data_IF_133459089440
#
_entry.id   IF_133459089440
#
_cell.length_a   1.000
_cell.length_b   1.000
_cell.length_c   1.000
_cell.angle_alpha   90.00
_cell.angle_beta   90.00
_cell.angle_gamma   90.00
#
_symmetry.space_group_name_H-M   'P 1'
#
loop_
_entity.id
_entity.type
_entity.pdbx_description
1 polymer ?
#
# COMPACT_ATOMS: atom_id res chain seq x y z
N UNK A 1 -8.85 -43.43 102.71
CA UNK A 1 -9.20 -44.06 102.34
C UNK A 1 -8.53 -45.61 102.67
N UNK A 2 -9.03 -46.58 102.13
CA UNK A 2 -8.09 -48.05 101.96
C UNK A 2 -8.05 -48.28 100.18
N UNK A 3 -7.10 -48.04 100.19
CA UNK A 3 -6.98 -48.72 98.52
C UNK A 3 -7.81 -50.16 98.48
N UNK A 4 -7.90 -50.47 97.85
CA UNK A 4 -9.26 -51.60 97.48
C UNK A 4 -8.49 -52.50 96.54
N UNK A 5 -7.45 -51.51 95.40
CA UNK A 5 -7.17 -51.96 94.27
C UNK A 5 -6.91 -53.36 93.93
N UNK A 6 -5.88 -53.85 95.58
CA UNK A 6 -5.30 -55.32 95.31
C UNK A 6 -6.49 -56.55 95.45
N UNK A 7 -7.65 -55.99 95.78
CA UNK A 7 -8.25 -57.49 95.93
C UNK A 7 -9.34 -57.57 94.39
N UNK A 8 -8.91 -57.19 93.85
CA UNK A 8 -8.99 -57.05 92.25
C UNK A 8 -8.24 -57.38 90.99
N UNK A 9 -8.35 -58.43 90.16
CA UNK A 9 -7.43 -58.61 88.91
C UNK A 9 -8.08 -57.31 88.22
N UNK A 10 -7.30 -56.93 87.49
CA UNK A 10 -7.74 -55.47 86.60
C UNK A 10 -6.95 -56.11 84.83
N UNK A 11 -7.91 -57.04 83.65
CA UNK A 11 -7.35 -57.38 82.83
C UNK A 11 -7.80 -55.92 82.13
N UNK A 12 -6.64 -55.40 81.24
CA UNK A 12 -6.53 -54.66 80.64
C UNK A 12 -7.09 -55.01 78.72
N UNK A 13 -7.98 -54.76 78.11
CA UNK A 13 -8.18 -55.17 77.33
C UNK A 13 -7.81 -53.63 76.14
N UNK A 14 -6.40 -53.60 75.53
CA UNK A 14 -5.74 -52.75 74.59
C UNK A 14 -6.73 -52.29 74.04
N UNK A 15 -7.09 -50.62 73.74
CA UNK A 15 -7.71 -50.24 72.56
C UNK A 15 -6.91 -49.65 71.18
N UNK A 16 -7.45 -49.86 70.28
CA UNK A 16 -6.69 -49.12 68.97
C UNK A 16 -7.08 -47.50 69.07
N UNK A 17 -6.08 -46.86 69.12
CA UNK A 17 -6.76 -45.43 68.28
C UNK A 17 -6.15 -44.82 67.14
N UNK A 18 -7.03 -44.98 65.68
CA UNK A 18 -6.74 -45.10 65.06
C UNK A 18 -6.96 -43.58 64.16
N UNK A 19 -5.87 -42.41 63.86
CA UNK A 19 -5.69 -41.18 63.19
C UNK A 19 -5.93 -41.05 61.90
N UNK A 20 -6.83 -40.60 61.48
CA UNK A 20 -6.95 -40.44 59.78
C UNK A 20 -6.80 -38.86 59.95
N UNK A 21 -6.30 -39.22 58.41
CA UNK A 21 -5.66 -37.80 58.07
C UNK A 21 -7.26 -36.68 57.29
N UNK A 22 -7.05 -35.69 57.81
CA UNK A 22 -8.39 -34.80 57.70
C UNK A 22 -8.24 -34.49 56.06
N UNK A 23 -9.55 -34.28 56.16
CA UNK A 23 -10.84 -34.38 55.06
C UNK A 23 -10.69 -32.99 54.26
N UNK A 24 -11.05 -31.97 55.29
CA UNK A 24 -11.49 -30.94 55.32
C UNK A 24 -11.31 -29.59 54.61
N UNK A 25 -9.43 -29.96 54.04
CA UNK A 25 -9.17 -28.99 53.48
C UNK A 25 -9.74 -28.78 52.22
N UNK A 26 -9.19 -27.33 51.33
CA UNK A 26 -9.26 -27.65 50.03
C UNK A 26 -8.32 -26.67 49.39
N UNK A 27 -7.71 -26.89 48.21
CA UNK A 27 -6.49 -25.86 47.20
C UNK A 27 -7.56 -25.90 46.20
N UNK A 28 -7.12 -24.02 46.23
CA UNK A 28 -7.83 -23.46 44.60
C UNK A 28 -6.34 -23.23 43.98
N UNK A 29 -6.23 -22.87 42.55
CA UNK A 29 -5.35 -22.57 42.32
C UNK A 29 -6.13 -21.29 41.04
N UNK A 30 -4.87 -20.23 40.57
CA UNK A 30 -5.27 -19.32 39.54
C UNK A 30 -3.86 -19.57 38.28
N UNK A 31 -4.39 -19.64 36.95
CA UNK A 31 -3.18 -19.88 36.16
C UNK A 31 -2.91 -18.87 35.59
N UNK A 32 -2.14 -18.80 34.45
CA UNK A 32 -1.55 -17.63 33.90
C UNK A 32 -2.34 -17.87 32.67
N UNK A 33 -2.60 -15.74 32.22
CA UNK A 33 -3.42 -16.38 31.23
C UNK A 33 -3.09 -14.64 30.42
N UNK A 34 -2.56 -14.84 29.53
CA UNK A 34 -1.95 -13.73 28.97
C UNK A 34 -1.88 -13.71 27.36
N UNK A 35 -1.45 -12.22 26.87
CA UNK A 35 -0.99 -12.45 25.01
C UNK A 35 0.71 -12.95 25.17
N UNK A 36 0.75 -13.40 24.17
CA UNK A 36 2.31 -13.52 24.06
C UNK A 36 3.17 -12.54 23.91
N UNK A 37 4.34 -12.41 24.67
CA UNK A 37 5.18 -11.50 24.77
C UNK A 37 6.43 -11.45 24.29
N UNK A 38 6.82 -13.05 24.09
CA UNK A 38 8.21 -13.92 23.56
C UNK A 38 8.94 -14.05 25.10
N UNK A 39 8.35 -13.74 26.53
CA UNK A 39 8.96 -14.01 27.76
C UNK A 39 8.28 -15.81 28.17
N UNK A 40 8.65 -15.94 29.39
CA UNK A 40 8.56 -17.37 30.38
C UNK A 40 7.43 -16.66 31.22
N UNK A 41 6.55 -17.18 31.64
CA UNK A 41 5.62 -17.28 32.70
C UNK A 41 5.29 -18.07 33.29
N UNK A 42 5.12 -18.05 34.90
CA UNK A 42 5.03 -19.04 35.62
C UNK A 42 3.52 -20.11 35.42
N UNK A 43 3.13 -21.03 34.86
CA UNK A 43 1.95 -21.33 34.16
C UNK A 43 0.59 -21.58 35.82
N UNK A 44 1.26 -21.44 36.68
CA UNK A 44 0.20 -21.20 38.24
C UNK A 44 1.01 -19.85 39.33
N UNK A 45 0.08 -18.91 38.67
CA UNK A 45 0.30 -17.67 39.35
C UNK A 45 -0.41 -17.43 40.98
N UNK A 46 -1.02 -18.25 41.20
CA UNK A 46 -1.62 -17.98 42.33
C UNK A 46 -2.00 -19.82 43.12
N UNK A 47 -1.73 -20.04 44.32
CA UNK A 47 -2.14 -20.95 44.97
C UNK A 47 -2.74 -20.22 46.09
N UNK A 48 -4.04 -20.90 47.17
CA UNK A 48 -4.55 -21.09 48.30
C UNK A 48 -5.48 -22.21 48.56
N UNK A 49 -5.09 -22.03 50.16
CA UNK A 49 -5.81 -23.57 50.39
C UNK A 49 -6.91 -22.72 51.81
N UNK A 50 -7.92 -23.10 51.69
CA UNK A 50 -8.75 -23.40 53.16
C UNK A 50 -9.71 -24.27 53.71
N UNK A 51 -10.50 -23.69 54.53
CA UNK A 51 -10.67 -25.04 55.74
C UNK A 51 -9.90 -25.72 56.14
N UNK A 52 -8.63 -25.04 56.95
CA UNK A 52 -7.80 -26.03 57.86
C UNK A 52 -7.43 -25.76 59.09
N UNK A 53 -7.54 -26.50 59.58
CA UNK A 53 -7.63 -27.05 61.10
C UNK A 53 -6.48 -26.13 61.90
N UNK A 54 -5.37 -26.50 60.97
CA UNK A 54 -4.38 -26.53 61.95
C UNK A 54 -3.24 -25.35 61.07
N UNK A 55 -2.01 -24.74 61.39
CA UNK A 55 -1.36 -23.82 60.66
C UNK A 55 0.44 -25.17 60.10
N UNK A 56 -0.28 -26.47 59.64
CA UNK A 56 0.73 -26.59 59.51
C UNK A 56 1.52 -26.76 58.06
N UNK A 57 2.63 -27.20 57.82
CA UNK A 57 3.40 -26.85 56.49
C UNK A 57 2.87 -27.60 55.37
N UNK A 58 2.52 -27.09 54.38
CA UNK A 58 2.04 -27.47 52.81
C UNK A 58 3.22 -27.91 51.66
N UNK A 59 3.33 -28.82 51.54
CA UNK A 59 4.30 -28.63 50.23
C UNK A 59 3.76 -28.92 48.70
N UNK A 60 3.81 -28.23 47.62
CA UNK A 60 3.12 -28.21 46.73
C UNK A 60 3.89 -28.76 45.54
N UNK A 61 3.58 -29.55 44.43
CA UNK A 61 4.07 -30.00 43.24
C UNK A 61 2.94 -29.94 42.19
N UNK A 62 3.88 -30.25 40.98
CA UNK A 62 2.65 -29.67 39.63
C UNK A 62 3.30 -30.46 38.78
N UNK A 63 2.09 -31.19 37.85
CA UNK A 63 2.41 -31.67 36.69
C UNK A 63 1.30 -31.39 35.68
N UNK A 64 2.28 -31.76 34.59
CA UNK A 64 1.03 -31.54 33.23
C UNK A 64 0.71 -32.67 32.39
N UNK A 65 0.86 -33.77 33.25
CA UNK A 65 0.01 -35.27 32.88
C UNK A 65 -0.55 -35.44 33.64
N UNK A 66 -0.77 -35.21 34.86
CA UNK A 66 -1.76 -35.32 35.93
C UNK A 66 -1.29 -36.85 37.10
N UNK A 67 -0.20 -37.34 36.49
CA UNK A 67 0.96 -39.03 36.77
C UNK A 67 2.09 -38.34 37.30
N UNK A 68 2.71 -37.37 36.45
CA UNK A 68 4.31 -37.11 37.22
C UNK A 68 4.67 -35.55 37.64
N UNK A 69 4.69 -35.79 39.33
CA UNK A 69 4.62 -34.61 39.72
C UNK A 69 6.03 -33.86 40.41
N UNK A 70 6.13 -32.61 40.43
CA UNK A 70 7.98 -32.16 40.03
C UNK A 70 7.48 -30.80 41.10
N UNK A 71 8.15 -30.58 41.85
CA UNK A 71 8.54 -29.17 42.73
C UNK A 71 8.76 -28.08 42.15
N UNK A 72 9.20 -28.72 40.22
CA UNK A 72 9.25 -26.91 39.66
C UNK A 72 8.08 -26.54 39.26
N UNK A 73 8.21 -25.14 39.26
CA UNK A 73 6.86 -25.08 38.56
C UNK A 73 7.05 -24.60 37.12
N UNK A 74 5.98 -25.72 36.06
CA UNK A 74 6.07 -25.36 34.83
C UNK A 74 5.89 -23.60 34.03
N UNK A 75 6.66 -23.96 33.13
CA UNK A 75 7.12 -22.39 33.08
C UNK A 75 6.09 -22.48 31.12
N UNK A 76 5.44 -21.20 30.65
CA UNK A 76 4.74 -21.44 29.53
C UNK A 76 4.87 -20.51 28.62
N UNK A 77 5.31 -20.20 27.51
CA UNK A 77 5.56 -19.24 26.58
C UNK A 77 5.05 -19.12 25.14
N UNK A 78 4.81 -20.02 24.85
CA UNK A 78 4.26 -20.35 23.28
C UNK A 78 2.63 -19.94 23.40
N UNK A 79 1.97 -19.71 22.35
CA UNK A 79 0.49 -19.58 22.13
C UNK A 79 -0.01 -21.51 22.52
N UNK A 80 -0.98 -21.29 23.61
CA UNK A 80 -1.98 -22.35 23.31
C UNK A 80 -2.22 -22.50 24.83
N UNK A 81 -3.06 -23.62 25.41
CA UNK A 81 -3.98 -23.82 26.12
C UNK A 81 -3.15 -25.18 26.98
N UNK A 82 -2.44 -24.72 28.46
CA UNK A 82 -1.78 -26.10 29.28
C UNK A 82 -2.65 -26.34 30.42
N UNK A 83 -2.90 -27.66 30.44
CA UNK A 83 -3.46 -28.07 31.82
C UNK A 83 -2.37 -28.25 32.84
N UNK A 84 -2.30 -27.94 34.01
CA UNK A 84 -1.83 -27.98 34.91
C UNK A 84 -2.26 -28.40 36.17
N UNK A 85 -1.98 -29.61 36.48
CA UNK A 85 -2.04 -30.04 37.99
C UNK A 85 -1.50 -29.77 39.23
N UNK A 86 -2.27 -29.29 40.03
CA UNK A 86 -1.10 -28.56 41.25
C UNK A 86 -1.42 -29.31 42.55
N UNK A 87 -1.11 -30.31 42.94
CA UNK A 87 -0.62 -30.86 44.11
C UNK A 87 -0.40 -30.23 45.68
N UNK A 88 -0.87 -30.21 46.62
CA UNK A 88 -0.84 -29.92 47.72
C UNK A 88 -0.44 -31.09 48.71
N UNK A 89 0.71 -31.65 49.34
CA UNK A 89 0.70 -32.38 50.22
C UNK A 89 0.90 -32.03 51.73
N UNK A 90 0.60 -33.03 52.77
CA UNK A 90 0.63 -32.58 54.36
C UNK A 90 0.63 -33.81 54.78
N UNK A 91 1.21 -34.12 55.96
CA UNK A 91 1.21 -35.20 56.90
C UNK A 91 -0.23 -35.75 57.35
N UNK A 92 -0.33 -34.65 57.87
CA UNK A 92 -1.89 -34.44 58.90
C UNK A 92 -3.46 -34.42 57.78
N UNK A 93 -3.06 -34.24 56.50
CA UNK A 93 -4.38 -34.11 55.68
C UNK A 93 -4.36 -35.56 54.27
N UNK A 94 -5.22 -35.31 53.47
CA UNK A 94 -5.31 -35.75 52.60
C UNK A 94 -4.90 -34.92 51.09
N UNK A 95 -4.09 -35.53 50.48
CA UNK A 95 -3.55 -34.92 49.47
C UNK A 95 -4.68 -34.05 48.72
N UNK A 96 -4.38 -33.25 48.40
CA UNK A 96 -5.34 -32.58 47.83
C UNK A 96 -5.00 -32.39 46.50
N UNK A 97 -5.51 -32.83 44.74
CA UNK A 97 -5.27 -32.07 43.69
C UNK A 97 -6.02 -31.13 43.30
N UNK A 98 -5.74 -30.55 41.87
CA UNK A 98 -6.83 -29.23 41.78
C UNK A 98 -6.35 -28.81 40.11
N UNK A 99 -6.98 -28.91 38.98
CA UNK A 99 -6.67 -28.95 37.85
C UNK A 99 -6.93 -27.49 37.35
N UNK A 100 -5.60 -26.13 37.05
CA UNK A 100 -6.25 -25.30 36.54
C UNK A 100 -5.49 -25.41 34.69
N UNK A 101 -5.97 -24.27 33.98
CA UNK A 101 -5.41 -23.87 32.59
C UNK A 101 -4.82 -22.77 32.58
N UNK A 102 -3.29 -23.04 32.24
CA UNK A 102 -2.52 -21.76 31.70
C UNK A 102 -2.67 -21.55 29.92
N UNK A 103 -3.47 -19.93 30.34
CA UNK A 103 -3.43 -19.47 28.76
C UNK A 103 -2.30 -18.68 27.91
N UNK A 104 -1.89 -18.89 26.70
CA UNK A 104 -1.40 -17.89 26.32
C UNK A 104 -2.34 -17.64 24.99
N UNK A 105 -2.47 -16.64 24.70
CA UNK A 105 -3.07 -16.07 23.11
C UNK A 105 -2.28 -15.50 22.34
N UNK A 106 -2.63 -15.18 20.71
CA UNK A 106 -1.55 -14.57 19.87
C UNK A 106 -1.20 -13.33 19.66
N UNK A 107 -0.19 -12.83 19.89
CA UNK A 107 -0.10 -11.22 19.58
C UNK A 107 -0.22 -11.03 18.14
N UNK A 108 -0.77 -9.59 18.50
CA UNK A 108 -1.14 -9.02 16.73
C UNK A 108 0.06 -8.10 16.18
N UNK A 109 0.61 -8.36 15.21
CA UNK A 109 1.27 -8.49 13.70
C UNK A 109 -0.06 -7.14 12.96
N UNK A 110 0.57 -6.38 13.27
CA UNK A 110 -0.21 -5.37 12.35
C UNK A 110 0.58 -5.23 10.90
N UNK A 111 0.06 -5.44 9.24
CA UNK A 111 0.35 -5.46 7.99
C UNK A 111 -0.66 -4.23 7.35
N UNK A 112 0.12 -3.10 7.34
CA UNK A 112 -0.66 -1.91 6.50
C UNK A 112 0.03 -1.78 5.37
N UNK A 113 -0.91 -1.93 4.00
CA UNK A 113 -0.39 -1.97 2.49
C UNK A 113 -0.28 -0.38 2.41
N UNK A 114 0.50 -0.37 1.72
CA UNK A 114 1.20 1.47 1.02
C UNK A 114 0.30 1.28 -0.03
N UNK A 115 -0.23 2.92 -0.14
CA UNK A 115 -0.82 3.37 -0.91
C UNK A 115 0.03 3.89 -2.30
N UNK A 116 -0.54 3.40 -3.39
CA UNK A 116 0.41 3.59 -4.81
C UNK A 116 -0.81 4.84 -6.05
N UNK A 117 -0.01 5.28 -6.46
CA UNK A 117 -0.29 5.70 -7.71
C UNK A 117 -0.15 5.01 -8.93
N UNK A 118 -0.82 4.84 -9.80
CA UNK A 118 -0.54 3.80 -11.68
C UNK A 118 -0.91 4.88 -12.32
N UNK A 119 0.25 5.13 -13.24
CA UNK A 119 -0.41 5.98 -14.56
C UNK A 119 -0.45 5.34 -16.07
N UNK A 120 -1.88 5.24 -16.31
CA UNK A 120 -1.99 3.94 -17.33
C UNK A 120 -2.17 5.27 -18.43
N UNK A 121 -1.76 4.84 -19.69
CA UNK A 121 -1.62 4.81 -21.19
C UNK A 121 -3.04 5.52 -21.47
N UNK A 122 -4.01 6.44 -21.93
CA UNK A 122 -5.18 6.26 -22.30
C UNK A 122 -5.17 6.82 -23.89
N UNK A 123 -4.19 6.61 -24.66
CA UNK A 123 -3.71 7.08 -25.98
C UNK A 123 -2.81 6.41 -26.55
N UNK A 124 -2.62 6.47 -27.79
CA UNK A 124 -1.47 5.78 -28.40
C UNK A 124 -0.32 7.35 -28.35
N UNK A 125 -0.46 8.38 -27.87
CA UNK A 125 0.62 9.55 -27.81
C UNK A 125 1.17 9.75 -26.53
N UNK A 126 0.71 8.55 -25.25
CA UNK A 126 0.73 9.17 -24.19
C UNK A 126 1.46 7.36 -23.72
N UNK A 127 2.60 7.42 -22.53
CA UNK A 127 3.31 5.96 -22.52
C UNK A 127 2.63 6.01 -20.85
N UNK A 128 2.24 5.23 -20.37
CA UNK A 128 1.98 4.67 -19.07
C UNK A 128 3.18 3.86 -18.67
N UNK A 129 2.90 3.91 -17.20
CA UNK A 129 4.03 3.20 -16.41
C UNK A 129 3.62 2.00 -15.90
N UNK A 130 4.15 0.89 -15.75
CA UNK A 130 4.34 -0.48 -15.49
C UNK A 130 3.54 -0.86 -14.02
N UNK A 131 2.78 -1.23 -13.89
CA UNK A 131 1.72 -1.69 -12.49
C UNK A 131 2.73 -1.52 -11.66
N UNK A 132 2.30 -0.50 -10.64
CA UNK A 132 3.86 -0.88 -9.15
C UNK A 132 3.69 -2.19 -8.21
N UNK A 133 4.53 -2.26 -7.85
CA UNK A 133 4.59 -3.27 -7.30
C UNK A 133 4.11 -2.78 -5.69
N UNK A 134 2.77 -4.12 -5.25
CA UNK A 134 2.52 -3.46 -4.13
C UNK A 134 3.35 -3.85 -3.18
N UNK A 135 3.43 -3.23 -2.05
CA UNK A 135 4.05 -3.03 -0.38
C UNK A 135 3.79 -2.78 0.75
N UNK A 136 4.31 -3.08 1.56
CA UNK A 136 3.40 -2.80 3.13
C UNK A 136 4.82 -2.71 4.14
N UNK A 137 4.13 -2.25 5.16
CA UNK A 137 4.60 -2.14 6.47
C UNK A 137 4.06 -2.88 7.36
N UNK A 138 5.09 -3.84 8.16
CA UNK A 138 4.96 -4.65 9.33
C UNK A 138 5.54 -4.56 10.58
N UNK A 139 5.45 -4.18 11.88
CA UNK A 139 6.55 -4.33 12.88
C UNK A 139 6.27 -5.96 14.25
N UNK A 140 6.84 -6.55 14.58
CA UNK A 140 6.66 -6.90 15.78
C UNK A 140 5.96 -5.83 16.96
N UNK A 141 4.80 -7.30 17.36
CA UNK A 141 4.79 -6.07 19.20
C UNK A 141 5.44 -6.93 20.01
N UNK A 142 6.22 -8.10 19.87
CA UNK A 142 7.15 -8.23 20.23
C UNK A 142 8.52 -7.84 20.09
N UNK A 143 9.39 -7.50 21.01
CA UNK A 143 10.72 -6.85 20.90
C UNK A 143 11.70 -8.01 20.09
N UNK A 144 12.81 -7.65 19.28
CA UNK A 144 13.48 -8.88 18.73
C UNK A 144 13.44 -9.93 17.78
N UNK A 145 11.67 -10.06 17.72
CA UNK A 145 11.15 -10.88 16.63
C UNK A 145 11.08 -10.24 15.59
N UNK A 146 11.54 -10.76 14.56
CA UNK A 146 10.99 -10.11 13.21
C UNK A 146 9.90 -11.06 12.52
N UNK A 147 8.86 -10.42 11.93
CA UNK A 147 7.84 -11.43 11.27
C UNK A 147 8.40 -11.37 10.05
N UNK A 148 8.48 -13.07 9.52
CA UNK A 148 8.24 -13.38 8.63
C UNK A 148 6.98 -13.54 7.82
N UNK A 149 7.11 -13.67 6.55
CA UNK A 149 5.73 -13.53 5.63
C UNK A 149 6.03 -14.56 4.23
N UNK A 150 4.93 -15.03 3.96
CA UNK A 150 4.80 -15.91 2.50
C UNK A 150 3.57 -15.20 1.44
N UNK A 151 3.70 -15.22 0.44
CA UNK A 151 2.58 -14.89 -0.45
C UNK A 151 2.47 -13.55 -0.65
N UNK A 152 1.75 -13.24 -0.94
CA UNK A 152 1.39 -11.86 -1.82
C UNK A 152 0.46 -10.76 -1.60
N UNK A 153 0.40 -9.49 -1.65
CA UNK A 153 -0.75 -8.96 -1.86
C UNK A 153 -1.37 -8.98 -3.29
N UNK A 154 -2.78 -8.27 -2.87
CA UNK A 154 -3.34 -8.32 -4.22
C UNK A 154 -4.29 -7.20 -4.40
N UNK A 155 -5.06 -7.03 -5.24
CA UNK A 155 -5.88 -5.61 -5.41
C UNK A 155 -7.17 -5.94 -6.25
N UNK A 156 -8.19 -5.08 -6.12
CA UNK A 156 -9.49 -4.97 -6.62
C UNK A 156 -8.75 -4.98 -8.42
N UNK A 157 -10.18 -5.85 -9.24
CA UNK A 157 -9.46 -5.41 -10.65
C UNK A 157 -9.39 -4.12 -10.97
N UNK A 158 -9.33 -3.47 -12.15
CA UNK A 158 -9.75 -2.84 -12.88
C UNK A 158 -8.37 -1.70 -13.44
N UNK A 159 -8.41 -0.49 -13.97
CA UNK A 159 -7.46 0.36 -14.30
C UNK A 159 -8.60 1.71 -15.36
N UNK A 160 -9.35 1.74 -14.08
CA UNK A 160 -10.30 3.02 -14.94
C UNK A 160 -9.25 4.58 -14.30
N UNK A 161 -9.66 5.68 -15.24
CA UNK A 161 -8.90 6.81 -14.97
C UNK A 161 -9.66 7.82 -13.74
N UNK A 162 -9.47 8.22 -12.95
CA UNK A 162 -9.44 8.81 -11.89
C UNK A 162 -10.69 7.57 -10.52
N UNK A 163 -10.23 6.62 -10.58
CA UNK A 163 -10.67 5.51 -9.66
C UNK A 163 -9.61 5.07 -8.92
N UNK A 164 -10.26 4.68 -7.71
CA UNK A 164 -9.24 3.99 -6.40
C UNK A 164 -9.64 2.81 -6.84
N UNK A 165 -8.73 1.83 -6.51
CA UNK A 165 -8.64 0.68 -6.24
C UNK A 165 -8.21 -0.07 -4.80
N UNK A 166 -8.59 -0.84 -3.94
CA UNK A 166 -8.36 -1.14 -2.49
C UNK A 166 -6.71 -2.30 -3.08
N UNK A 167 -6.05 -2.39 -2.07
CA UNK A 167 -5.09 -2.90 -2.08
C UNK A 167 -5.79 -3.98 -0.81
N UNK A 168 -5.25 -5.40 -1.01
CA UNK A 168 -6.07 -6.27 -0.42
C UNK A 168 -4.71 -7.27 -0.19
N UNK A 169 -5.33 -8.02 1.37
CA UNK A 169 -4.15 -9.04 1.43
C UNK A 169 -3.52 -9.87 0.72
N UNK A 170 -4.63 -10.73 -0.26
CA UNK A 170 -4.08 -11.78 -1.38
C UNK A 170 -4.08 -12.78 -0.24
N UNK A 171 -2.96 -13.61 -0.84
CA UNK A 171 -2.79 -14.91 -0.06
C UNK A 171 -1.63 -14.45 0.85
N UNK A 172 -0.69 -13.11 1.43
CA UNK A 172 -0.17 -12.84 2.21
C UNK A 172 -0.63 -13.19 3.67
N UNK A 173 0.53 -13.70 4.00
CA UNK A 173 0.50 -15.09 5.93
C UNK A 173 1.60 -15.05 6.43
N UNK A 174 1.53 -14.86 7.80
CA UNK A 174 2.73 -15.02 8.47
C UNK A 174 3.27 -16.20 8.37
N UNK A 175 4.40 -16.58 8.41
CA UNK A 175 5.73 -17.62 8.27
C UNK A 175 6.53 -17.83 9.07
N UNK A 176 7.01 -19.02 9.03
CA UNK A 176 7.89 -19.38 10.40
C UNK A 176 9.52 -18.49 9.79
N UNK A 177 9.86 -17.53 10.81
CA UNK A 177 10.88 -17.01 10.14
C UNK A 177 12.48 -17.66 11.40
N UNK A 178 13.46 -17.43 11.60
CA UNK A 178 14.69 -17.38 12.33
C UNK A 178 14.19 -17.00 13.95
N UNK A 179 13.91 -16.29 14.09
CA UNK A 179 13.41 -15.63 15.43
C UNK A 179 12.00 -15.40 15.86
N UNK A 180 10.81 -15.81 14.45
CA UNK A 180 9.60 -15.47 14.71
C UNK A 180 8.75 -17.04 14.56
N UNK A 181 8.47 -17.04 15.31
CA UNK A 181 7.29 -18.39 14.93
C UNK A 181 5.86 -17.98 14.92
N UNK A 182 4.85 -18.47 13.72
CA UNK A 182 4.16 -17.48 12.87
C UNK A 182 2.48 -18.15 13.55
N UNK A 183 2.91 -19.51 14.76
CA UNK A 183 2.02 -20.07 15.84
C UNK A 183 1.39 -18.92 16.97
N UNK A 184 2.21 -17.80 16.89
CA UNK A 184 2.60 -17.16 18.51
C UNK A 184 1.83 -15.73 17.94
N UNK A 185 1.14 -15.40 16.66
CA UNK A 185 0.76 -14.39 16.33
C UNK A 185 -0.28 -14.50 15.40
N UNK A 186 -1.06 -13.43 15.34
CA UNK A 186 -2.18 -13.51 14.33
C UNK A 186 -2.28 -11.95 13.78
N UNK A 187 -2.17 -12.06 12.23
CA UNK A 187 -1.76 -11.14 11.10
C UNK A 187 -3.65 -10.33 11.37
N UNK A 188 -3.09 -9.00 11.32
CA UNK A 188 -4.22 -7.89 11.11
C UNK A 188 -3.86 -6.96 10.23
N UNK A 189 -4.44 -7.08 9.06
CA UNK A 189 -4.22 -6.18 7.35
C UNK A 189 -4.86 -4.89 7.36
N UNK A 190 -4.25 -3.70 6.87
CA UNK A 190 -4.93 -2.67 7.06
C UNK A 190 -4.89 -2.56 5.41
N UNK A 191 -6.01 -2.36 4.50
CA UNK A 191 -6.05 -2.38 3.46
C UNK A 191 -5.31 -0.90 2.70
N UNK A 192 -4.22 -0.69 1.52
CA UNK A 192 -3.98 0.82 0.93
C UNK A 192 -4.83 0.77 -0.71
N UNK A 193 -4.15 2.19 -1.32
CA UNK A 193 -5.09 2.21 -1.94
C UNK A 193 -4.46 2.65 -3.21
N UNK A 194 -4.72 2.25 -4.78
CA UNK A 194 -3.98 2.58 -5.92
C UNK A 194 -4.95 3.20 -6.45
N UNK A 195 -4.77 4.70 -6.82
CA UNK A 195 -5.20 5.55 -7.18
C UNK A 195 -4.82 5.49 -9.06
N UNK A 196 -5.56 5.36 -10.39
CA UNK A 196 -5.41 5.28 -11.23
C UNK A 196 -5.01 6.31 -12.08
N UNK A 197 -4.34 7.48 -12.59
CA UNK A 197 -4.08 8.75 -12.96
C UNK A 197 -3.11 7.93 -14.55
N UNK A 198 -3.57 9.20 -15.20
CA UNK A 198 -3.35 9.55 -16.79
C UNK A 198 -2.18 10.62 -16.68
N UNK A 199 -1.47 10.59 -18.13
CA UNK A 199 -0.92 11.67 -18.23
C UNK A 199 -1.38 11.99 -19.64
N UNK A 200 -1.91 12.94 -19.64
CA UNK A 200 -2.67 13.53 -21.17
C UNK A 200 -2.13 15.08 -21.35
N UNK A 201 -1.93 15.37 -22.89
CA UNK A 201 -1.75 17.06 -23.07
C UNK A 201 -2.24 17.13 -24.01
N UNK A 202 -2.75 18.21 -24.43
CA UNK A 202 -3.54 18.84 -26.01
C UNK A 202 -3.03 19.86 -26.06
N UNK A 203 -2.96 20.83 -27.76
CA UNK A 203 -2.26 21.54 -28.16
C UNK A 203 -3.65 22.24 -29.04
N UNK A 204 -4.19 23.41 -28.65
CA UNK A 204 -4.71 23.89 -29.72
C UNK A 204 -4.19 25.47 -30.65
N UNK A 205 -4.03 25.52 -31.86
CA UNK A 205 -4.29 26.76 -32.61
C UNK A 205 -4.97 27.25 -33.54
N UNK A 206 -5.02 28.21 -33.35
CA UNK A 206 -5.69 29.65 -34.02
C UNK A 206 -5.28 30.48 -34.54
N UNK A 207 -5.56 30.86 -36.00
CA UNK A 207 -4.98 32.37 -36.41
C UNK A 207 -6.40 33.29 -36.56
N UNK A 208 -6.19 34.44 -36.35
CA UNK A 208 -6.86 35.47 -36.13
C UNK A 208 -7.91 36.24 -37.54
N UNK A 209 -6.92 35.64 -38.52
CA UNK A 209 -7.85 35.60 -40.03
C UNK A 209 -7.76 34.43 -40.86
N UNK A 210 -8.62 34.29 -41.86
CA UNK A 210 -8.60 33.23 -42.38
C UNK A 210 -8.44 33.56 -43.74
N UNK A 211 -8.35 34.80 -44.06
CA UNK A 211 -7.88 35.73 -45.59
C UNK A 211 -7.64 36.98 -45.14
N UNK A 212 -5.94 36.69 -45.57
CA UNK A 212 -5.69 38.20 -46.11
C UNK A 212 -4.42 38.33 -47.13
N UNK A 213 -3.78 39.73 -47.22
CA UNK A 213 -3.21 39.88 -48.23
C UNK A 213 -1.46 39.23 -48.27
N UNK A 214 -0.80 39.57 -49.04
CA UNK A 214 0.77 40.23 -48.71
C UNK A 214 1.22 40.95 -48.25
N UNK A 215 2.10 41.08 -47.28
CA UNK A 215 2.67 41.92 -46.29
C UNK A 215 1.29 42.46 -45.28
N UNK A 216 0.72 41.83 -44.79
CA UNK A 216 -0.83 41.54 -43.50
C UNK A 216 0.14 40.85 -42.78
N UNK A 217 0.11 40.92 -41.52
CA UNK A 217 0.30 40.40 -40.19
C UNK A 217 -0.65 39.04 -40.34
N UNK A 218 -0.39 37.85 -39.66
CA UNK A 218 -1.40 36.71 -39.37
C UNK A 218 -0.61 36.76 -37.80
N UNK A 219 -1.87 36.29 -37.14
CA UNK A 219 -1.61 36.10 -35.43
C UNK A 219 -2.07 34.98 -35.20
N UNK A 220 -1.11 33.99 -34.52
CA UNK A 220 -1.14 32.95 -34.43
C UNK A 220 -1.24 32.76 -32.69
N UNK A 221 -2.29 31.98 -32.47
CA UNK A 221 -2.33 31.82 -30.76
C UNK A 221 -2.45 30.47 -30.58
N UNK A 222 -1.04 29.70 -29.77
CA UNK A 222 -0.89 28.35 -29.82
C UNK A 222 -1.51 28.33 -27.67
N UNK A 223 -2.19 27.45 -27.48
CA UNK A 223 -2.58 26.98 -25.70
C UNK A 223 -2.06 25.63 -25.93
N UNK A 224 -1.36 25.55 -24.82
CA UNK A 224 -0.86 24.22 -24.80
C UNK A 224 -2.17 23.80 -23.30
N UNK A 225 -2.17 22.73 -23.14
CA UNK A 225 -3.16 22.44 -22.14
C UNK A 225 -2.74 20.28 -21.11
N UNK A 226 -2.53 20.71 -19.92
CA UNK A 226 -2.07 19.68 -19.13
C UNK A 226 -3.64 19.11 -19.19
N UNK A 227 -4.10 18.00 -19.69
CA UNK A 227 -5.73 17.56 -19.59
C UNK A 227 -5.47 16.40 -18.70
N UNK A 228 -4.35 15.74 -18.27
CA UNK A 228 -3.58 14.66 -17.36
C UNK A 228 -4.35 15.21 -16.18
N UNK A 229 -3.79 13.94 -15.19
CA UNK A 229 -3.83 13.91 -13.77
C UNK A 229 -2.95 13.89 -13.31
N UNK A 230 -1.25 14.45 -13.88
CA UNK A 230 -0.21 14.23 -13.08
C UNK A 230 0.77 15.85 -13.55
N UNK A 231 1.18 16.20 -13.26
CA UNK A 231 1.94 17.68 -13.36
C UNK A 231 3.40 17.00 -14.46
N UNK A 232 3.19 17.44 -15.62
CA UNK A 232 3.99 17.35 -16.86
C UNK A 232 5.11 18.01 -16.31
N UNK A 233 6.44 17.66 -16.79
CA UNK A 233 7.93 18.33 -17.17
C UNK A 233 8.05 18.58 -18.12
N UNK A 234 9.34 19.50 -18.56
CA UNK A 234 10.20 19.50 -19.63
C UNK A 234 9.26 20.05 -20.85
N UNK A 235 7.82 20.54 -20.75
CA UNK A 235 6.80 20.63 -21.79
C UNK A 235 7.40 21.34 -22.92
N UNK A 236 7.62 21.07 -23.91
CA UNK A 236 8.14 22.19 -25.19
C UNK A 236 6.91 22.20 -26.48
N UNK A 237 7.22 23.24 -27.37
CA UNK A 237 6.09 23.80 -28.39
C UNK A 237 7.13 23.96 -29.12
N UNK A 238 6.88 23.24 -30.47
CA UNK A 238 7.96 23.63 -32.05
C UNK A 238 6.69 23.98 -33.17
N UNK A 239 7.35 25.37 -33.57
CA UNK A 239 6.29 25.28 -34.70
C UNK A 239 7.37 25.94 -35.87
N UNK A 240 7.68 25.37 -36.94
CA UNK A 240 8.74 25.56 -38.02
C UNK A 240 8.42 26.70 -38.69
N UNK A 241 7.02 27.18 -39.24
CA UNK A 241 6.67 28.24 -39.81
C UNK A 241 7.19 29.36 -39.14
N UNK A 242 7.04 29.69 -37.61
CA UNK A 242 7.27 30.56 -36.95
C UNK A 242 8.64 30.45 -36.50
N UNK A 243 9.08 29.50 -36.67
CA UNK A 243 10.76 29.48 -36.08
C UNK A 243 10.69 29.05 -34.13
N UNK A 244 9.96 28.88 -34.16
CA UNK A 244 9.71 28.37 -32.05
C UNK A 244 10.14 27.28 -32.05
N UNK A 245 10.78 26.86 -31.59
CA UNK A 245 11.66 26.09 -30.19
C UNK A 245 11.32 26.34 -28.83
N UNK A 246 9.89 26.71 -28.31
CA UNK A 246 9.80 27.36 -26.86
C UNK A 246 9.57 26.27 -25.71
N UNK A 247 10.40 26.01 -24.81
CA UNK A 247 10.91 25.09 -23.33
C UNK A 247 9.34 26.09 -22.72
N UNK A 248 8.73 25.16 -22.44
CA UNK A 248 7.22 26.02 -21.31
C UNK A 248 7.79 25.61 -19.60
N UNK A 249 8.11 24.06 -19.84
CA UNK A 249 9.06 23.75 -18.31
C UNK A 249 7.89 22.75 -17.94
N UNK A 250 7.50 23.49 -16.59
CA UNK A 250 6.61 22.39 -15.94
C UNK A 250 5.22 23.09 -16.00
N UNK A 251 3.93 22.31 -16.56
CA UNK A 251 3.03 22.09 -16.60
C UNK A 251 1.91 21.76 -15.79
N UNK A 252 1.38 22.13 -14.72
CA UNK A 252 0.99 21.09 -13.25
C UNK A 252 -0.57 20.30 -14.36
N UNK A 253 -1.19 19.45 -13.62
CA UNK A 253 -2.56 19.26 -14.01
C UNK A 253 -3.64 20.08 -14.06
N UNK A 254 -4.29 20.48 -15.45
CA UNK A 254 -5.01 20.74 -15.59
C UNK A 254 -4.72 22.72 -15.86
N UNK A 255 -3.38 22.63 -16.05
CA UNK A 255 -3.13 23.96 -16.52
C UNK A 255 -2.55 24.40 -17.84
N UNK A 256 -2.96 25.51 -18.42
CA UNK A 256 -2.54 25.41 -19.86
C UNK A 256 -1.64 26.91 -19.69
N UNK A 257 -0.87 26.72 -20.56
CA UNK A 257 0.24 27.86 -21.35
C UNK A 257 -0.33 28.48 -22.92
N UNK A 258 -0.56 30.18 -22.75
CA UNK A 258 -1.11 30.79 -24.24
C UNK A 258 -0.05 31.62 -24.54
N UNK A 259 0.33 31.53 -25.81
CA UNK A 259 1.48 32.39 -26.29
C UNK A 259 0.89 33.22 -27.83
N UNK A 260 1.11 34.55 -28.27
CA UNK A 260 0.59 34.32 -29.29
C UNK A 260 1.77 34.84 -30.07
N UNK A 261 1.75 34.55 -31.17
CA UNK A 261 2.87 34.44 -32.27
C UNK A 261 2.52 35.38 -33.78
N UNK A 262 3.90 36.04 -34.23
CA UNK A 262 2.79 36.92 -35.37
C UNK A 262 3.64 35.98 -36.76
N UNK A 263 3.41 36.37 -37.69
CA UNK A 263 3.77 36.35 -38.97
C UNK A 263 3.13 37.29 -39.88
N UNK A 264 4.32 37.68 -40.93
CA UNK A 264 3.92 38.59 -41.99
C UNK A 264 4.00 37.77 -43.26
N UNK A 265 3.14 37.84 -44.43
CA UNK A 265 2.88 37.12 -45.02
C UNK A 265 3.29 37.39 -45.98
N UNK A 266 4.54 36.18 -46.98
CA UNK A 266 5.40 36.92 -47.75
C UNK A 266 5.02 36.55 -48.91
N UNK A 267 5.39 37.39 -50.04
CA UNK A 267 4.97 37.42 -51.74
C UNK A 267 5.07 35.47 -52.05
N UNK A 268 5.62 35.24 -51.34
CA UNK A 268 6.17 33.38 -52.24
C UNK A 268 4.47 32.62 -51.29
N UNK A 269 4.17 33.43 -50.90
CA UNK A 269 2.80 32.67 -49.92
C UNK A 269 1.30 33.16 -50.72
N UNK A 270 1.44 33.95 -51.90
CA UNK A 270 0.23 34.30 -52.50
C UNK A 270 -0.14 33.41 -53.48
N UNK A 271 -1.73 33.14 -53.30
CA UNK A 271 -2.43 32.26 -54.46
C UNK A 271 -2.27 30.83 -53.05
N UNK A 272 -1.96 30.95 -52.41
CA UNK A 272 -2.30 29.52 -51.48
C UNK A 272 -2.44 29.90 -49.96
N UNK A 273 -3.36 28.61 -49.76
CA UNK A 273 -3.74 28.09 -48.01
C UNK A 273 -2.38 27.79 -47.63
N UNK A 274 -1.94 29.41 -46.71
CA UNK A 274 -0.95 29.04 -45.45
C UNK A 274 -1.10 28.12 -44.41
N UNK A 275 -1.16 26.97 -44.31
CA UNK A 275 -0.92 26.14 -43.11
C UNK A 275 -0.17 26.23 -42.34
N UNK A 276 -0.43 26.45 -40.84
CA UNK A 276 0.76 26.68 -39.85
C UNK A 276 0.28 25.60 -39.19
N UNK A 277 1.61 24.69 -38.35
CA UNK A 277 1.34 23.19 -37.88
C UNK A 277 2.57 23.51 -36.55
N UNK A 278 1.40 23.58 -35.15
CA UNK A 278 2.50 23.33 -33.99
C UNK A 278 2.36 22.06 -33.55
N UNK A 279 3.33 21.65 -32.88
CA UNK A 279 3.55 20.28 -32.19
C UNK A 279 3.77 20.44 -30.80
N UNK A 280 3.56 19.56 -30.02
CA UNK A 280 3.82 19.39 -28.13
C UNK A 280 4.16 18.32 -27.66
N UNK A 281 4.71 18.32 -26.77
CA UNK A 281 5.14 17.26 -26.34
C UNK A 281 6.05 17.11 -24.75
N UNK A 282 6.70 16.54 -23.92
CA UNK A 282 7.70 16.37 -23.09
C UNK A 282 8.63 15.82 -23.66
N UNK A 283 10.26 16.94 -22.75
CA UNK A 283 11.05 15.70 -23.15
C UNK A 283 11.45 14.41 -22.63
N UNK A 284 10.80 13.38 -22.21
CA UNK A 284 10.95 12.47 -21.49
C UNK A 284 10.01 11.40 -22.28
N UNK A 285 9.37 12.05 -23.56
CA UNK A 285 8.56 11.10 -24.68
C UNK A 285 7.39 10.42 -23.90
N UNK A 286 7.15 10.70 -22.90
CA UNK A 286 6.26 10.16 -22.07
C UNK A 286 4.39 10.71 -22.72
N UNK A 287 4.89 11.92 -23.04
CA UNK A 287 3.43 12.28 -23.59
C UNK A 287 4.00 12.67 -25.00
N UNK A 288 3.73 11.64 -25.98
CA UNK A 288 3.89 12.37 -27.59
C UNK A 288 3.21 13.65 -28.31
N UNK A 289 3.79 14.23 -29.21
CA UNK A 289 3.36 15.20 -30.08
C UNK A 289 1.88 14.88 -30.73
N UNK A 290 1.21 16.25 -29.28
CA UNK A 290 -0.14 16.74 -30.30
C UNK A 290 0.20 17.81 -30.84
N UNK A 291 -0.58 17.58 -32.27
CA UNK A 291 -0.44 18.79 -33.45
C UNK A 291 -1.93 18.96 -33.45
N UNK A 292 -1.61 20.34 -33.41
CA UNK A 292 -2.95 21.34 -34.07
C UNK A 292 -2.24 22.23 -35.23
N UNK A 293 -3.18 22.41 -36.18
CA UNK A 293 -3.23 23.39 -37.17
C UNK A 293 -3.79 24.24 -37.81
N UNK A 294 -3.69 25.89 -38.52
CA UNK A 294 -4.78 25.92 -38.70
C UNK A 294 -4.63 27.26 -40.10
N UNK A 295 -5.28 27.19 -40.82
CA UNK A 295 -4.87 27.82 -42.32
C UNK A 295 -5.62 29.07 -42.64
N UNK A 296 -4.89 30.09 -43.24
CA UNK A 296 -4.90 31.12 -43.74
C UNK A 296 -5.40 31.14 -45.49
N UNK A 297 -5.80 31.45 -46.24
CA UNK A 297 -6.08 31.81 -47.58
C UNK A 297 -4.94 33.39 -47.93
N UNK A 298 -4.02 33.49 -48.65
CA UNK A 298 -3.30 34.23 -48.92
C UNK A 298 -3.42 34.98 -50.14
N UNK A 299 -3.87 35.94 -50.51
CA UNK A 299 -3.93 36.70 -51.81
C UNK A 299 -3.26 37.84 -52.11
N UNK A 300 -2.44 38.13 -53.24
CA UNK A 300 -2.38 39.47 -53.83
C UNK A 300 -2.56 40.71 -53.70
N UNK A 301 -2.47 41.68 -53.01
CA UNK A 301 -3.12 43.19 -52.51
C UNK A 301 -3.77 43.55 -54.14
N UNK A 302 -4.66 43.63 -54.06
CA UNK A 302 -5.45 44.50 -55.51
C UNK A 302 -4.61 45.52 -55.76
N UNK A 303 -3.97 46.07 -56.69
CA UNK A 303 -3.01 47.03 -57.37
C UNK A 303 -4.12 47.61 -57.46
N UNK A 304 -3.89 49.46 -57.20
CA UNK A 304 -4.87 50.08 -57.11
C UNK A 304 -4.35 50.62 -58.80
N UNK A 305 -5.69 49.59 -60.20
CA UNK A 305 -5.23 49.68 -61.16
C UNK A 305 -6.25 51.13 -61.85
N UNK A 306 -5.64 52.15 -62.22
CA UNK A 306 -5.53 53.41 -62.63
C UNK A 306 -5.43 53.22 -64.57
N UNK A 307 -5.61 51.91 -64.56
CA UNK A 307 -4.86 51.78 -66.16
C UNK A 307 -5.57 50.23 -66.05
N UNK A 308 -6.96 50.21 -67.23
CA UNK A 308 -7.29 48.70 -67.66
C UNK A 308 -6.33 48.21 -68.70
N UNK A 309 -5.91 47.09 -68.06
CA UNK A 309 -4.92 46.25 -68.96
C UNK A 309 -5.17 44.84 -68.37
N UNK A 310 -6.20 43.90 -69.40
CA UNK A 310 -6.39 42.28 -69.03
C UNK A 310 -5.01 41.80 -68.24
N UNK A 311 -5.03 41.51 -67.35
CA UNK A 311 -4.07 40.29 -67.01
C UNK A 311 -4.98 38.94 -66.69
N UNK A 312 -4.49 38.05 -67.70
CA UNK A 312 -5.20 36.62 -67.45
C UNK A 312 -4.77 36.19 -66.36
N UNK A 313 -6.50 35.21 -65.77
CA UNK A 313 -6.89 34.60 -64.56
C UNK A 313 -6.32 33.01 -64.84
N UNK A 314 -4.88 32.52 -64.10
CA UNK A 314 -4.22 31.33 -64.13
C UNK A 314 -4.78 30.89 -62.51
N UNK A 315 -5.97 29.79 -62.26
CA UNK A 315 -5.57 29.21 -60.91
C UNK A 315 -5.35 27.81 -61.25
N UNK A 316 -4.16 27.90 -60.31
CA UNK A 316 -3.76 26.59 -60.14
C UNK A 316 -4.35 26.02 -58.91
N UNK A 317 -4.97 24.70 -59.00
CA UNK A 317 -5.03 24.03 -57.35
C UNK A 317 -4.21 22.94 -57.34
N UNK A 318 -2.99 23.19 -56.06
CA UNK A 318 -2.75 22.21 -56.16
C UNK A 318 -3.24 21.66 -54.47
N UNK A 319 -3.60 20.63 -54.21
CA UNK A 319 -3.76 19.44 -53.19
C UNK A 319 -2.37 18.96 -52.89
N UNK A 320 -1.96 19.86 -51.65
CA UNK A 320 -0.57 19.11 -51.02
C UNK A 320 -1.63 18.20 -49.23
N UNK A 321 -1.27 16.94 -49.56
CA UNK A 321 -1.87 15.92 -48.83
C UNK A 321 -1.28 15.94 -47.01
N UNK A 322 -1.50 16.42 -46.13
CA UNK A 322 -1.30 16.25 -44.90
C UNK A 322 -0.41 14.73 -44.70
N UNK A 323 0.58 14.77 -45.26
CA UNK A 323 1.40 13.59 -44.59
C UNK A 323 3.01 13.50 -44.23
N UNK A 324 3.70 14.82 -44.37
CA UNK A 324 4.73 14.87 -44.10
C UNK A 324 5.61 15.01 -42.69
N UNK A 325 4.77 15.61 -41.64
CA UNK A 325 5.31 15.96 -40.60
C UNK A 325 5.48 15.25 -39.46
N UNK A 326 4.93 13.85 -39.63
CA UNK A 326 5.37 12.18 -38.56
C UNK A 326 6.72 12.05 -39.26
N UNK A 327 7.41 12.36 -39.90
CA UNK A 327 9.15 11.60 -40.33
C UNK A 327 10.07 12.10 -39.92
N UNK A 328 10.35 13.28 -39.45
CA UNK A 328 11.39 14.47 -38.97
C UNK A 328 11.86 13.67 -37.31
N UNK A 329 10.81 13.38 -36.45
CA UNK A 329 11.34 13.33 -35.04
C UNK A 329 11.62 12.06 -34.93
N UNK A 330 10.97 10.77 -35.79
CA UNK A 330 11.78 9.76 -35.85
C UNK A 330 12.73 8.94 -36.78
N UNK A 331 13.72 9.93 -36.94
CA UNK A 331 14.93 9.87 -37.42
C UNK A 331 16.28 10.53 -36.66
N UNK A 332 15.89 11.31 -35.88
CA UNK A 332 17.09 11.27 -34.51
C UNK A 332 17.31 10.27 -33.59
N UNK A 333 16.22 9.87 -33.51
CA UNK A 333 15.98 8.46 -32.89
C UNK A 333 16.85 7.19 -32.75
N UNK A 334 17.25 7.20 -34.39
CA UNK A 334 18.27 6.02 -35.23
C UNK A 334 19.44 6.43 -35.13
N UNK A 335 19.96 7.19 -35.17
CA UNK A 335 21.35 7.79 -35.20
C UNK A 335 22.28 7.73 -33.96
N UNK A 336 21.79 7.10 -32.67
CA UNK A 336 22.28 7.06 -31.57
C UNK A 336 22.61 5.56 -30.78
N UNK A 337 23.14 4.90 -31.22
CA UNK A 337 23.00 3.55 -31.24
C UNK A 337 24.97 3.56 -31.85
#
# INVERSE_FOLDING_TARGET
DRDVTANYAIDYLPGTLTVTKNESAKLTAEAYKGVYDGGEHDAVVKTALSDLVDDSVWTYSYSLDGEHYTDEMPQVKNVGAYPVWVKATNDNYVDLVTVVTAEVTPATVLVTADSHEWIIAVKDTCVGDPEPALTYQAESPVAGETPAFSGELSREPGAERGKTYQILQGDLALADGENFLASNYVLQFVPGELTVKVRDITITKTVDVTKAFVGDKLTYTITVTNTGDVDLQDVAVVDEMLGIEQVIGELKAGESWTQQFTYTAQESDAGKTLVNTAVTGTKDEKTLDQVDSDGTEITQKPVPTGDQSMVGLWTATLLISAAGAAIILARKSRRSK
#
